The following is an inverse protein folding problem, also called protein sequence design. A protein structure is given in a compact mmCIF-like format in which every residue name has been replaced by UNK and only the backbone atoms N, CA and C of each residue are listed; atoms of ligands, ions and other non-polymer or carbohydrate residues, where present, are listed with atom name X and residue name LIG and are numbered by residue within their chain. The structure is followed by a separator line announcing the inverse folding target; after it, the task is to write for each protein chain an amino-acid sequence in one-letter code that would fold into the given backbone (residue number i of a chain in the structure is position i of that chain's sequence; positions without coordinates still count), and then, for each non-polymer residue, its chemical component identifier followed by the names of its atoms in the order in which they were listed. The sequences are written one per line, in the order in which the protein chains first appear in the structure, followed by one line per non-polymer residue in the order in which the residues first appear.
data_IF_415999157159
#
_entry.id   IF_415999157159
#
_cell.length_a   1.000
_cell.length_b   1.000
_cell.length_c   1.000
_cell.angle_alpha   90.00
_cell.angle_beta   90.00
_cell.angle_gamma   90.00
#
_symmetry.space_group_name_H-M   'P 1'
#
loop_
_entity.id
_entity.type
_entity.pdbx_description
1 polymer ?
#
# COMPACT_ATOMS: atom_id res chain seq x y z
N UNK A 1 -5.41 -11.20 3.76
CA UNK A 1 -5.02 -11.85 2.93
C UNK A 1 -4.27 -13.64 3.51
N UNK A 2 -4.61 -14.47 3.18
CA UNK A 2 -3.33 -15.61 3.82
C UNK A 2 -2.27 -15.53 3.37
N UNK A 3 -1.01 -15.77 4.28
CA UNK A 3 0.21 -15.18 4.26
C UNK A 3 0.47 -16.20 2.93
N UNK A 4 0.05 -17.10 2.53
CA UNK A 4 0.39 -17.84 1.04
C UNK A 4 0.35 -17.19 0.16
N UNK A 5 -0.94 -16.25 -0.42
CA UNK A 5 -0.95 -15.28 -0.98
C UNK A 5 0.28 -14.52 -1.28
N UNK A 6 0.98 -14.04 -0.35
CA UNK A 6 1.91 -13.02 -0.04
C UNK A 6 3.08 -13.51 -0.63
N UNK A 7 3.38 -14.99 -0.73
CA UNK A 7 4.71 -15.50 -1.12
C UNK A 7 4.50 -15.45 -2.74
N UNK A 8 3.35 -15.53 -3.42
CA UNK A 8 3.41 -15.45 -4.78
C UNK A 8 3.70 -13.95 -5.47
N UNK A 9 4.19 -13.28 -4.69
CA UNK A 9 4.04 -11.67 -5.20
C UNK A 9 5.70 -11.37 -5.07
N UNK A 10 6.44 -12.08 -4.62
CA UNK A 10 7.91 -12.33 -4.76
C UNK A 10 8.78 -13.18 -6.16
N UNK A 11 7.77 -13.57 -6.81
CA UNK A 11 7.88 -14.58 -8.00
C UNK A 11 8.33 -13.55 -9.19
N UNK A 12 9.05 -13.93 -9.79
CA UNK A 12 9.06 -13.00 -11.63
C UNK A 12 8.05 -13.56 -12.42
N UNK A 13 7.17 -12.76 -13.07
CA UNK A 13 6.53 -13.17 -14.33
C UNK A 13 7.10 -13.44 -15.02
N UNK A 14 6.48 -14.95 -15.93
CA UNK A 14 7.40 -15.27 -17.02
C UNK A 14 7.16 -14.14 -17.98
N UNK A 15 8.32 -14.43 -19.24
CA UNK A 15 8.29 -13.24 -19.82
C UNK A 15 6.95 -13.08 -21.18
N UNK A 16 7.45 -11.33 -21.35
CA UNK A 16 6.12 -10.95 -22.13
C UNK A 16 4.83 -10.72 -21.08
N UNK A 17 4.71 -11.30 -19.79
CA UNK A 17 3.70 -10.38 -18.61
C UNK A 17 4.49 -9.86 -18.02
N UNK A 18 3.59 -8.93 -17.97
CA UNK A 18 3.48 -7.78 -16.58
C UNK A 18 2.99 -8.08 -15.08
N UNK A 19 3.67 -8.01 -14.24
CA UNK A 19 3.27 -8.05 -13.01
C UNK A 19 2.78 -6.77 -12.50
N UNK A 20 1.52 -6.61 -12.31
CA UNK A 20 0.17 -6.05 -11.65
C UNK A 20 0.15 -5.80 -10.16
N UNK A 21 0.43 -5.19 -8.94
CA UNK A 21 -0.04 -5.57 -7.63
C UNK A 21 -0.29 -4.83 -7.55
N UNK A 22 -1.76 -4.95 -6.76
CA UNK A 22 -2.65 -4.30 -6.18
C UNK A 22 -2.72 -4.53 -4.59
N UNK A 23 -1.73 -3.17 -4.01
CA UNK A 23 -1.68 -2.92 -2.72
C UNK A 23 -2.32 -2.27 -1.99
N UNK A 24 -2.38 -2.04 -0.56
CA UNK A 24 -2.83 -0.96 0.50
C UNK A 24 -1.77 -0.20 0.50
N UNK A 25 -1.49 0.90 1.11
CA UNK A 25 -0.58 1.29 1.78
C UNK A 25 0.02 0.79 2.88
N UNK A 26 -0.01 -1.03 3.26
CA UNK A 26 0.81 -1.66 3.32
C UNK A 26 2.15 -1.99 3.35
N UNK A 27 2.19 -1.56 1.44
CA UNK A 27 3.06 -2.41 0.75
C UNK A 27 4.13 -1.02 0.72
N UNK A 28 3.72 0.02 1.59
CA UNK A 28 4.81 1.23 1.55
C UNK A 28 5.95 0.98 2.70
N UNK A 29 5.57 0.39 3.83
CA UNK A 29 6.63 -0.14 5.06
C UNK A 29 6.65 -1.07 5.13
N UNK A 30 5.84 -2.34 4.63
CA UNK A 30 6.29 -3.96 5.09
C UNK A 30 6.51 -4.60 4.31
N UNK A 31 5.83 -4.47 3.13
CA UNK A 31 6.59 -5.66 1.96
C UNK A 31 7.15 -4.46 0.87
N UNK A 32 8.76 -4.82 1.05
CA UNK A 32 9.48 -4.64 -1.04
C UNK A 32 9.72 -5.75 -1.61
N UNK A 33 8.90 -5.40 -3.47
CA UNK A 33 9.15 -5.90 -4.21
C UNK A 33 10.56 -5.99 -4.95
N UNK A 34 11.26 -6.62 -5.58
CA UNK A 34 12.23 -5.75 -5.91
C UNK A 34 12.19 -5.88 -7.50
N UNK A 35 11.16 -6.56 -7.74
CA UNK A 35 10.80 -6.40 -9.51
C UNK A 35 9.56 -5.00 -10.00
N UNK A 36 9.52 -4.38 -9.12
CA UNK A 36 8.85 -3.13 -9.12
C UNK A 36 9.76 -2.36 -10.17
N UNK A 37 9.07 -1.35 -10.76
CA UNK A 37 9.58 -0.43 -11.73
C UNK A 37 9.18 1.03 -11.43
N UNK A 38 7.54 0.96 -11.29
CA UNK A 38 6.48 1.78 -11.62
C UNK A 38 5.62 1.95 -10.33
N UNK A 39 5.58 2.69 -9.09
CA UNK A 39 4.49 2.98 -8.08
C UNK A 39 3.53 3.88 -8.73
N UNK A 40 1.88 3.52 -8.41
CA UNK A 40 1.10 4.39 -8.76
C UNK A 40 0.40 4.87 -7.21
N UNK A 41 0.70 6.05 -6.56
CA UNK A 41 -0.15 6.19 -5.43
C UNK A 41 -1.81 7.26 -5.83
N UNK A 42 -2.54 6.75 -5.46
CA UNK A 42 -3.59 7.14 -5.35
C UNK A 42 -4.09 8.36 -4.63
N UNK A 43 -2.91 8.75 -3.84
CA UNK A 43 -3.23 9.94 -2.84
C UNK A 43 -4.07 9.71 -1.98
N UNK A 44 -4.59 8.80 -1.05
CA UNK A 44 -5.48 8.75 -0.54
C UNK A 44 -5.36 7.21 0.39
N UNK A 45 -5.17 7.72 1.93
CA UNK A 45 -5.00 6.17 2.81
C UNK A 45 -6.62 6.37 3.46
N UNK A 46 -6.70 5.20 4.30
CA UNK A 46 -7.76 4.97 5.25
C UNK A 46 -6.83 5.56 6.54
N UNK A 47 -7.29 6.88 7.66
CA UNK A 47 -6.39 6.59 8.42
C UNK A 47 -7.61 6.11 9.58
N UNK A 48 -6.90 6.24 10.73
CA UNK A 48 -8.08 5.63 11.80
C UNK A 48 -7.58 7.33 12.66
N UNK A 49 -9.56 8.14 12.44
CA UNK A 49 -9.79 8.69 12.98
C UNK A 49 -10.25 9.18 14.62
N UNK A 50 -10.08 10.06 15.69
CA UNK A 50 -11.18 9.81 16.70
C UNK A 50 -12.02 10.63 16.86
N UNK A 51 -13.17 10.14 16.84
CA UNK A 51 -13.88 10.98 17.17
C UNK A 51 -14.40 11.41 18.84
N UNK A 52 -13.81 12.39 19.44
CA UNK A 52 -14.00 12.80 20.41
C UNK A 52 -15.08 13.14 20.89
N UNK A 53 -16.55 13.42 20.47
CA UNK A 53 -17.41 13.93 21.00
C UNK A 53 -18.69 11.94 20.96
N UNK A 54 -18.34 11.45 20.01
CA UNK A 54 -18.95 9.92 20.29
C UNK A 54 -17.48 8.98 20.80
N UNK A 55 -16.57 9.50 21.28
CA UNK A 55 -15.85 8.47 22.04
C UNK A 55 -15.46 7.52 20.72
N UNK A 56 -15.78 7.31 19.56
CA UNK A 56 -15.58 6.07 18.09
C UNK A 56 -13.89 6.25 17.47
N UNK A 57 -13.49 5.43 17.58
CA UNK A 57 -12.33 5.40 16.44
C UNK A 57 -13.38 5.14 14.81
N UNK A 58 -12.94 5.97 14.07
CA UNK A 58 -13.79 5.80 12.78
C UNK A 58 -12.42 5.89 11.58
N UNK A 59 -12.81 4.98 10.83
CA UNK A 59 -11.74 4.54 9.41
C UNK A 59 -12.17 5.47 8.48
N UNK A 60 -11.48 6.72 8.25
CA UNK A 60 -12.17 7.66 6.77
C UNK A 60 -10.62 7.27 6.51
N UNK A 61 -11.19 7.47 4.49
CA UNK A 61 -10.49 8.03 3.54
C UNK A 61 -9.65 9.39 3.89
N UNK A 62 -8.74 10.08 4.19
CA UNK A 62 -8.20 11.06 3.98
C UNK A 62 -7.35 10.58 3.28
N UNK A 63 -6.73 12.29 2.93
CA UNK A 63 -5.42 12.65 1.64
C UNK A 63 -4.16 12.22 2.57
N UNK A 64 -2.68 11.59 1.96
CA UNK A 64 -1.70 11.23 2.57
C UNK A 64 -1.13 12.56 2.69
N UNK A 65 -0.45 12.47 3.87
CA UNK A 65 1.06 13.72 3.92
C UNK A 65 1.48 13.32 2.96
N UNK A 66 2.35 14.44 2.98
CA UNK A 66 3.52 14.66 1.75
C UNK A 66 4.92 13.68 2.14
N UNK A 67 4.91 13.63 3.26
CA UNK A 67 5.60 11.98 4.33
C UNK A 67 5.84 11.28 3.23
N UNK A 68 4.69 10.30 3.63
CA UNK A 68 3.62 9.28 3.00
C UNK A 68 4.11 9.23 1.53
N UNK A 69 3.67 10.19 0.53
CA UNK A 69 3.57 10.11 -0.64
C UNK A 69 5.47 10.18 -1.10
N UNK A 70 6.09 10.74 -0.12
CA UNK A 70 7.52 10.13 -0.44
C UNK A 70 7.96 8.89 -0.23
N UNK A 71 7.77 8.57 0.90
CA UNK A 71 7.89 6.87 1.03
C UNK A 71 7.41 5.94 -0.19
N UNK A 72 6.43 6.37 -0.56
CA UNK A 72 5.95 5.37 -1.70
C UNK A 72 6.54 5.69 -3.01
N UNK A 73 7.63 6.98 -2.88
CA UNK A 73 8.45 7.49 -4.38
C UNK A 73 9.29 6.60 -4.59
N UNK A 74 9.47 5.66 -2.64
CA UNK A 74 11.50 5.11 -2.37
C UNK A 74 11.31 3.50 -2.83
N UNK A 75 10.05 3.43 -2.78
CA UNK A 75 10.37 1.65 -2.94
C UNK A 75 10.55 1.26 -4.82
#
# INVERSE_FOLDING_TARGET
MPTVNQREIFDRPPANMRKIVLATNIAESSITIDDVVYVIDCGKAKETSYDALNKLACLLPSWISKASAHQVCYC
#
